data_IF_094794498347
#
_entry.id   IF_094794498347
#
_cell.length_a   1.000
_cell.length_b   1.000
_cell.length_c   1.000
_cell.angle_alpha   90.00
_cell.angle_beta   90.00
_cell.angle_gamma   90.00
#
_symmetry.space_group_name_H-M   'P 1'
#
loop_
_entity.id
_entity.type
_entity.pdbx_description
1 polymer ?
#
# COMPACT_ATOMS: atom_id res chain seq x y z
N UNK A 1 -9.60 17.70 -4.04
CA UNK A 1 -10.44 19.19 -3.99
C UNK A 1 -10.93 19.67 -5.58
N UNK A 2 -9.85 19.52 -6.36
CA UNK A 2 -10.25 19.62 -8.18
C UNK A 2 -11.11 18.67 -8.45
N UNK A 3 -11.70 17.81 -8.17
CA UNK A 3 -12.69 16.56 -8.54
C UNK A 3 -14.40 17.54 -7.83
N UNK A 4 -14.35 18.27 -6.95
CA UNK A 4 -15.41 19.46 -5.94
C UNK A 4 -16.02 20.05 -7.33
N UNK A 5 -15.02 20.40 -8.07
CA UNK A 5 -15.34 21.79 -8.67
C UNK A 5 -15.66 21.13 -11.03
N UNK A 6 -15.49 19.90 -10.37
CA UNK A 6 -15.33 18.82 -12.08
C UNK A 6 -16.70 18.94 -12.58
N UNK A 7 -17.43 19.28 -14.02
CA UNK A 7 -18.61 18.89 -14.61
C UNK A 7 -18.39 18.04 -15.32
N UNK A 8 -17.34 17.75 -16.22
CA UNK A 8 -17.28 17.09 -17.12
C UNK A 8 -16.12 15.73 -17.11
N UNK A 9 -16.24 14.61 -17.60
CA UNK A 9 -15.77 13.19 -17.24
C UNK A 9 -14.01 13.52 -17.75
N UNK A 10 -13.83 14.09 -18.22
CA UNK A 10 -12.17 14.67 -18.87
C UNK A 10 -11.73 15.31 -17.35
N UNK A 11 -12.19 16.11 -16.69
CA UNK A 11 -11.65 16.54 -15.25
C UNK A 11 -11.34 15.82 -14.11
N UNK A 12 -12.11 14.25 -14.02
CA UNK A 12 -12.29 13.77 -13.05
C UNK A 12 -10.60 12.94 -13.38
N UNK A 13 -10.74 12.36 -14.80
CA UNK A 13 -9.00 11.51 -15.29
C UNK A 13 -8.48 12.60 -14.72
N UNK A 14 -8.18 13.79 -15.39
CA UNK A 14 -7.03 14.87 -14.95
C UNK A 14 -7.08 14.78 -13.60
N UNK A 15 -8.05 15.21 -12.76
CA UNK A 15 -7.64 15.60 -11.44
C UNK A 15 -7.50 14.40 -10.23
N UNK A 16 -8.57 13.09 -10.60
CA UNK A 16 -7.90 11.83 -9.77
C UNK A 16 -6.82 10.80 -10.44
N UNK A 17 -7.00 10.99 -11.86
CA UNK A 17 -5.90 9.71 -12.19
C UNK A 17 -4.50 10.59 -12.08
N UNK A 18 -4.41 11.70 -12.77
CA UNK A 18 -3.11 11.79 -13.15
C UNK A 18 -2.23 12.54 -11.80
N UNK A 19 -3.04 13.87 -11.60
CA UNK A 19 -2.60 15.02 -10.58
C UNK A 19 -2.67 13.89 -9.46
N UNK A 20 -3.84 13.23 -8.84
CA UNK A 20 -3.70 12.70 -7.65
C UNK A 20 -2.61 11.76 -7.70
N UNK A 21 -2.61 10.75 -8.66
CA UNK A 21 -1.31 9.85 -8.76
C UNK A 21 0.60 10.09 -8.67
N UNK A 22 0.34 11.85 -9.47
CA UNK A 22 1.62 12.07 -9.25
C UNK A 22 1.70 12.65 -8.36
N UNK A 23 0.96 13.05 -8.02
CA UNK A 23 0.90 13.89 -6.31
C UNK A 23 1.10 12.95 -5.07
N UNK A 24 0.32 11.75 -5.01
CA UNK A 24 0.95 10.55 -4.32
C UNK A 24 2.07 10.08 -4.41
N UNK A 25 2.43 9.91 -5.64
CA UNK A 25 4.05 9.21 -5.92
C UNK A 25 5.52 10.69 -5.71
N UNK A 26 4.98 11.40 -5.21
CA UNK A 26 5.78 12.36 -5.31
C UNK A 26 6.05 12.57 -3.00
N UNK A 27 5.28 12.06 -2.44
CA UNK A 27 5.23 12.15 -1.36
C UNK A 27 5.44 10.69 -0.53
N UNK A 28 4.71 9.83 -1.66
CA UNK A 28 5.24 8.51 -1.22
C UNK A 28 6.20 7.78 -0.67
N UNK A 29 7.27 7.74 -1.84
CA UNK A 29 8.47 7.32 -2.40
C UNK A 29 9.62 8.18 -1.55
N UNK A 30 10.16 9.59 -1.18
CA UNK A 30 11.14 9.52 -0.44
C UNK A 30 10.58 9.92 0.97
N UNK A 31 9.01 9.73 0.84
CA UNK A 31 8.96 9.43 2.67
C UNK A 31 9.77 8.20 3.25
N UNK A 32 9.26 7.31 2.41
CA UNK A 32 9.74 5.93 2.24
C UNK A 32 11.14 5.44 2.29
N UNK A 33 12.05 6.52 1.51
CA UNK A 33 13.07 6.23 1.14
C UNK A 33 13.91 6.93 2.44
N UNK A 34 13.22 7.78 2.81
CA UNK A 34 14.14 8.30 4.25
C UNK A 34 13.67 7.42 5.64
N UNK A 35 12.95 6.91 5.44
CA UNK A 35 12.54 6.23 6.49
C UNK A 35 13.80 5.01 6.85
N UNK A 36 13.98 4.12 5.21
CA UNK A 36 14.83 3.34 5.16
C UNK A 36 16.41 3.78 5.33
N UNK A 37 16.37 5.00 5.07
CA UNK A 37 18.12 5.54 5.75
C UNK A 37 18.29 5.65 7.04
N UNK A 38 17.26 6.46 7.97
CA UNK A 38 17.26 6.32 9.19
C UNK A 38 17.64 5.39 9.74
N UNK A 39 16.66 4.47 9.96
CA UNK A 39 16.79 2.70 10.72
C UNK A 39 17.77 1.78 9.64
N UNK A 40 18.75 1.46 10.13
CA UNK A 40 19.90 0.20 9.79
C UNK A 40 19.14 -0.96 10.10
N UNK A 41 19.16 -1.39 11.46
CA UNK A 41 19.20 -2.54 12.40
C UNK A 41 17.69 -2.71 12.24
N UNK A 42 16.56 -2.11 12.78
CA UNK A 42 14.99 -1.97 12.85
C UNK A 42 14.40 -1.65 12.10
N UNK A 43 14.91 -1.82 10.46
CA UNK A 43 14.54 -1.17 9.17
C UNK A 43 12.90 -2.17 8.92
N UNK A 44 12.65 -3.14 8.90
CA UNK A 44 11.38 -3.88 9.02
C UNK A 44 10.29 -2.82 9.95
N UNK A 45 10.99 -2.87 11.41
CA UNK A 45 9.75 -2.10 12.41
C UNK A 45 9.45 -1.02 11.82
N UNK A 46 10.44 0.05 11.61
CA UNK A 46 10.21 1.24 11.00
C UNK A 46 9.23 1.71 9.54
N UNK A 47 10.15 0.97 9.10
CA UNK A 47 8.54 0.73 7.58
C UNK A 47 7.15 0.39 8.08
N UNK A 48 7.04 -0.72 8.68
CA UNK A 48 5.76 -1.86 9.04
C UNK A 48 4.95 -0.19 9.67
N UNK A 49 5.73 0.57 10.98
CA UNK A 49 4.98 1.34 11.65
C UNK A 49 4.36 2.58 10.62
N UNK A 50 5.38 2.93 9.66
CA UNK A 50 4.85 3.73 8.58
C UNK A 50 3.53 3.59 7.89
N UNK A 51 3.76 2.35 7.39
CA UNK A 51 2.73 1.33 6.33
C UNK A 51 1.09 1.08 7.38
N UNK A 52 1.49 1.02 8.34
CA UNK A 52 0.24 1.09 9.36
C UNK A 52 -0.58 2.17 8.99
N UNK A 53 -0.33 3.35 8.72
CA UNK A 53 -1.15 4.61 8.35
C UNK A 53 -2.00 4.71 7.45
N UNK A 54 -1.62 3.88 6.41
CA UNK A 54 -2.42 3.30 5.29
C UNK A 54 -3.22 2.75 5.48
N UNK A 55 -3.17 1.60 6.38
CA UNK A 55 -4.14 0.53 6.66
C UNK A 55 -5.32 1.57 7.62
N UNK A 56 -5.04 2.39 8.42
CA UNK A 56 -5.91 3.31 9.18
C UNK A 56 -6.91 4.51 8.36
N UNK A 57 -5.96 4.55 7.15
CA UNK A 57 -6.78 5.70 5.92
C UNK A 57 -7.51 4.97 5.47
N UNK A 58 -7.42 3.54 4.92
CA UNK A 58 -8.16 2.77 4.28
C UNK A 58 -9.50 2.16 5.19
N UNK A 59 -9.73 2.43 6.52
CA UNK A 59 -10.53 2.32 7.26
C UNK A 59 -11.46 3.61 7.71
N UNK A 60 -10.87 4.75 7.98
CA UNK A 60 -11.54 5.84 8.36
C UNK A 60 -11.99 6.91 7.27
N UNK A 61 -11.01 6.89 5.69
CA UNK A 61 -11.94 8.07 5.01
C UNK A 61 -12.96 6.90 4.22
N UNK A 62 -13.22 5.86 4.18
CA UNK A 62 -14.33 4.99 3.68
C UNK A 62 -15.66 5.50 4.59
N UNK A 63 -15.53 5.44 5.95
CA UNK A 63 -16.45 5.68 6.92
C UNK A 63 -16.73 6.82 6.82
N UNK A 64 -15.76 7.76 6.94
CA UNK A 64 -16.25 9.76 6.72
C UNK A 64 -16.78 9.72 5.24
N UNK A 65 -16.48 9.14 4.37
CA UNK A 65 -17.32 9.83 2.75
C UNK A 65 -18.78 9.16 3.23
N UNK A 66 -18.81 7.87 3.76
CA UNK A 66 -20.05 7.56 4.08
C UNK A 66 -21.30 8.48 4.51
N UNK A 67 -20.58 8.88 5.95
CA UNK A 67 -21.16 10.21 6.45
C UNK A 67 -21.66 11.66 5.77
N UNK A 68 -20.40 11.68 5.21
CA UNK A 68 -20.07 13.54 4.30
C UNK A 68 -20.90 13.40 3.34
N UNK A 69 -21.29 12.57 2.67
CA UNK A 69 -21.76 12.14 1.64
C UNK A 69 -23.39 12.56 1.82
N UNK A 70 -23.97 12.17 3.11
CA UNK A 70 -25.17 12.26 2.78
C UNK A 70 -25.64 13.88 3.23
N UNK A 71 -24.52 14.27 4.54
CA UNK A 71 -24.73 15.48 5.35
C UNK A 71 -24.33 16.99 4.73
N UNK A 72 -23.29 16.55 4.05
CA UNK A 72 -22.79 17.90 3.33
C UNK A 72 -22.90 18.15 1.34
N UNK A 73 -22.80 16.79 0.97
CA UNK A 73 -22.63 16.54 -0.11
C UNK A 73 -20.95 15.95 -0.72
N UNK A 74 -21.30 15.66 -2.37
CA UNK A 74 -20.21 15.11 -3.10
C UNK A 74 -19.06 16.14 -2.51
N UNK A 75 -19.50 17.77 -3.51
CA UNK A 75 -18.38 18.59 -3.33
C UNK A 75 -17.42 18.88 -1.98
N UNK A 76 -18.02 19.22 -0.50
CA UNK A 76 -17.84 19.46 0.53
C UNK A 76 -17.15 18.12 0.91
N UNK A 77 -17.48 16.83 1.07
CA UNK A 77 -16.89 15.45 1.28
C UNK A 77 -15.39 15.69 0.73
N UNK A 78 -15.16 15.90 -0.06
CA UNK A 78 -13.78 15.90 -0.77
C UNK A 78 -13.22 17.30 -0.72
N UNK A 79 -13.48 18.67 -0.42
CA UNK A 79 -12.87 19.11 -0.05
C UNK A 79 -11.95 19.32 1.88
N UNK A 80 -13.21 18.59 2.82
CA UNK A 80 -12.77 17.92 4.29
C UNK A 80 -12.05 17.44 3.85
N UNK A 81 -11.71 16.00 3.11
CA UNK A 81 -10.88 15.37 2.91
C UNK A 81 -9.23 15.89 2.11
N UNK A 82 -9.19 16.47 1.51
CA UNK A 82 -8.51 17.50 0.99
C UNK A 82 -7.45 18.30 2.46
N UNK A 83 -8.35 19.03 3.00
CA UNK A 83 -7.91 19.63 4.34
C UNK A 83 -7.34 18.91 5.24
N UNK A 84 -7.66 17.64 5.31
CA UNK A 84 -7.31 16.60 6.06
C UNK A 84 -5.75 16.61 5.82
N UNK A 85 -6.15 16.17 4.87
CA UNK A 85 -4.60 15.45 3.76
C UNK A 85 -3.37 16.70 3.79
N UNK A 86 -3.67 17.37 3.83
CA UNK A 86 -3.05 19.10 3.43
C UNK A 86 -2.20 19.16 4.90
N UNK A 87 -3.04 19.09 6.18
CA UNK A 87 -2.57 19.23 7.74
C UNK A 87 -1.33 18.13 7.52
N UNK A 88 -1.89 16.54 7.14
CA UNK A 88 -1.21 15.76 7.42
C UNK A 88 0.06 15.92 7.02
N UNK A 89 0.16 16.87 5.57
CA UNK A 89 1.37 17.03 4.52
C UNK A 89 2.39 17.80 5.52
N UNK A 90 1.49 19.06 5.81
CA UNK A 90 1.94 20.10 6.35
C UNK A 90 2.88 19.90 7.54
N UNK A 91 2.26 18.65 8.69
CA UNK A 91 3.01 17.86 9.45
C UNK A 91 4.50 16.84 8.83
N UNK A 92 4.25 16.13 7.58
CA UNK A 92 5.07 15.12 7.37
C UNK A 92 6.37 16.29 6.86
N UNK A 93 6.18 17.94 6.36
CA UNK A 93 6.80 18.74 5.53
C UNK A 93 7.97 18.89 6.85
N UNK A 94 7.05 18.96 8.08
CA UNK A 94 8.09 19.52 9.45
C UNK A 94 8.70 18.80 10.44
N UNK A 95 8.30 17.60 9.56
CA UNK A 95 8.92 16.20 10.71
C UNK A 95 9.69 15.22 9.56
N UNK A 96 10.40 15.40 8.22
CA UNK A 96 10.46 14.66 7.72
C UNK A 96 12.10 14.83 7.73
N UNK A 97 12.77 14.72 8.43
CA UNK A 97 14.29 14.68 8.28
C UNK A 97 14.90 14.03 7.58
N UNK A 98 16.50 14.18 6.63
CA UNK A 98 17.58 13.36 6.30
C UNK A 98 18.29 13.22 7.34
N UNK A 99 18.94 11.99 7.63
CA UNK A 99 19.99 11.41 8.22
C UNK A 99 20.96 12.12 7.79
N UNK A 100 21.28 11.48 6.50
CA UNK A 100 22.58 11.56 5.56
C UNK A 100 22.50 12.86 5.07
N UNK A 101 23.51 13.96 4.73
CA UNK A 101 23.73 14.51 3.57
C UNK A 101 23.99 14.08 2.40
N UNK A 102 23.39 14.83 1.61
CA UNK A 102 23.74 14.74 -0.26
C UNK A 102 25.15 14.51 -0.45
N UNK A 103 25.41 13.40 -0.48
CA UNK A 103 26.79 12.99 -1.55
C UNK A 103 25.95 13.47 -2.66
N UNK A 104 26.83 14.76 -3.50
CA UNK A 104 26.84 15.17 -4.64
C UNK A 104 26.89 14.15 -5.61
N UNK A 105 25.70 13.33 -6.07
CA UNK A 105 25.55 12.47 -6.88
C UNK A 105 25.54 12.73 -8.18
N UNK A 106 26.44 13.09 -9.09
CA UNK A 106 26.67 12.98 -10.46
C UNK A 106 26.67 11.92 -10.79
N UNK A 107 25.67 10.48 -10.55
CA UNK A 107 24.85 9.59 -10.90
C UNK A 107 23.53 9.43 -11.74
N UNK A 108 23.85 8.67 -13.06
CA UNK A 108 22.69 8.78 -13.67
C UNK A 108 21.52 8.74 -12.78
N UNK A 109 20.15 9.10 -13.66
CA UNK A 109 18.79 8.61 -13.09
C UNK A 109 18.69 7.37 -12.78
N UNK A 110 19.08 6.98 -13.44
CA UNK A 110 18.88 5.15 -13.88
C UNK A 110 19.88 4.71 -14.13
N UNK A 111 20.50 4.00 -13.31
CA UNK A 111 21.58 2.95 -13.60
C UNK A 111 21.54 1.98 -14.85
N UNK A 112 21.71 1.45 -16.12
CA UNK A 112 21.14 0.33 -16.67
C UNK A 112 21.79 -1.04 -16.23
N UNK A 113 22.83 -1.10 -15.03
CA UNK A 113 23.30 -1.91 -14.23
C UNK A 113 22.05 -2.49 -13.43
N UNK A 114 21.06 -1.91 -13.33
CA UNK A 114 20.03 -2.22 -12.07
C UNK A 114 19.28 -3.74 -13.29
N UNK A 115 19.11 -3.36 -13.80
CA UNK A 115 18.28 -4.37 -14.69
C UNK A 115 19.10 -5.63 -15.55
N UNK A 116 20.82 -5.55 -14.96
CA UNK A 116 21.94 -6.85 -14.73
C UNK A 116 21.69 -7.42 -13.37
N UNK A 117 21.52 -7.07 -12.24
CA UNK A 117 21.28 -7.51 -11.04
C UNK A 117 20.13 -8.55 -10.69
N UNK A 118 20.40 -9.75 -10.61
CA UNK A 118 20.10 -10.72 -11.28
C UNK A 118 18.64 -11.08 -9.38
N UNK A 119 19.22 -11.07 -8.05
CA UNK A 119 18.16 -10.87 -7.22
C UNK A 119 17.33 -9.66 -7.79
N UNK A 120 17.75 -8.26 -7.89
CA UNK A 120 16.78 -7.42 -7.84
C UNK A 120 15.63 -7.74 -9.11
N UNK A 121 15.94 -8.63 -10.14
CA UNK A 121 15.30 -8.93 -11.12
C UNK A 121 13.87 -9.71 -10.80
N UNK A 122 14.71 -10.38 -9.76
CA UNK A 122 13.23 -11.48 -9.28
C UNK A 122 12.41 -10.80 -8.13
N UNK A 123 13.33 -9.90 -7.58
CA UNK A 123 11.63 -9.63 -7.03
C UNK A 123 10.68 -8.54 -7.34
N UNK A 124 11.63 -8.09 -8.56
CA UNK A 124 10.56 -7.28 -9.29
C UNK A 124 9.71 -7.99 -10.06
N UNK A 125 10.12 -9.22 -10.74
CA UNK A 125 9.09 -10.29 -11.35
C UNK A 125 8.34 -10.74 -10.35
N UNK A 126 8.87 -11.44 -9.32
CA UNK A 126 7.36 -11.92 -8.21
C UNK A 126 6.63 -11.25 -7.96
N UNK A 127 6.90 -9.60 -7.70
CA UNK A 127 5.78 -8.36 -6.95
C UNK A 127 5.00 -8.43 -8.31
N UNK A 128 5.68 -8.28 -9.81
CA UNK A 128 4.66 -7.88 -10.71
C UNK A 128 3.62 -9.14 -10.64
N UNK A 129 4.20 -10.06 -10.39
CA UNK A 129 2.40 -11.79 -10.22
C UNK A 129 1.75 -11.32 -9.27
N UNK A 130 2.73 -11.23 -8.00
CA UNK A 130 1.45 -10.87 -6.67
C UNK A 130 1.02 -9.90 -6.80
N UNK A 131 1.12 -8.73 -7.57
CA UNK A 131 0.30 -7.39 -7.52
C UNK A 131 -0.89 -7.35 -8.31
N UNK A 132 -0.38 -8.29 -9.73
CA UNK A 132 -1.97 -8.30 -10.95
C UNK A 132 -3.00 -9.25 -10.03
N UNK A 133 -2.57 -10.33 -8.52
CA UNK A 133 -3.76 -10.67 -7.80
C UNK A 133 -3.77 -10.33 -6.67
N UNK A 134 -3.45 -9.13 -6.48
CA UNK A 134 -3.52 -8.56 -5.29
C UNK A 134 -4.62 -7.49 -4.93
N UNK A 135 -5.43 -7.19 -5.70
CA UNK A 135 -6.68 -5.92 -5.87
C UNK A 135 -7.93 -7.06 -6.21
N UNK A 136 -7.43 -8.14 -6.94
CA UNK A 136 -8.84 -9.00 -7.04
C UNK A 136 -10.01 -9.07 -5.96
N UNK A 137 -9.15 -9.25 -4.94
CA UNK A 137 -10.09 -9.53 -3.21
C UNK A 137 -10.58 -8.31 -3.05
N UNK A 138 -10.10 -7.60 -2.98
CA UNK A 138 -10.17 -5.98 -2.49
C UNK A 138 -11.70 -5.36 -3.49
N UNK A 139 -11.64 -5.74 -4.71
CA UNK A 139 -12.72 -5.08 -5.67
C UNK A 139 -14.04 -6.26 -5.43
N UNK A 140 -13.87 -7.27 -5.58
CA UNK A 140 -14.41 -8.39 -5.52
C UNK A 140 -15.30 -8.86 -4.63
N UNK A 141 -15.28 -8.59 -3.21
CA UNK A 141 -14.95 -9.24 -2.20
C UNK A 141 -16.69 -9.09 -1.83
N UNK A 142 -17.01 -7.45 -1.94
CA UNK A 142 -18.10 -7.25 -1.69
C UNK A 142 -19.52 -7.61 -2.62
N UNK A 143 -19.27 -7.68 -4.07
CA UNK A 143 -20.16 -8.66 -4.94
C UNK A 143 -20.39 -10.06 -4.47
N UNK A 144 -19.19 -10.46 -4.16
CA UNK A 144 -19.12 -11.65 -3.87
C UNK A 144 -19.84 -11.76 -2.54
N UNK A 145 -20.12 -11.15 -1.55
CA UNK A 145 -21.33 -11.07 -0.17
C UNK A 145 -22.51 -10.97 -0.48
N UNK A 146 -22.83 -10.35 -1.35
CA UNK A 146 -24.07 -9.77 -2.18
C UNK A 146 -24.80 -11.12 -2.49
N UNK A 147 -23.88 -11.89 -3.20
CA UNK A 147 -24.44 -12.75 -4.21
C UNK A 147 -24.57 -14.09 -3.00
N UNK A 148 -24.03 -13.92 -2.30
CA UNK A 148 -24.22 -14.88 -0.64
C UNK A 148 -25.58 -14.45 -0.37
N UNK A 149 -26.38 -13.38 -0.47
CA UNK A 149 -27.29 -12.72 0.49
C UNK A 149 -26.77 -11.86 1.48
N UNK A 150 -25.85 -11.85 1.90
CA UNK A 150 -25.40 -10.72 2.87
C UNK A 150 -25.64 -9.33 2.46
N UNK A 151 -26.22 -8.58 3.56
CA UNK A 151 -26.97 -7.59 3.34
C UNK A 151 -25.36 -6.35 3.00
N UNK A 152 -25.58 -5.30 2.27
CA UNK A 152 -24.70 -4.26 1.64
C UNK A 152 -24.00 -3.91 2.92
N UNK A 153 -24.87 -3.57 4.22
CA UNK A 153 -24.12 -3.29 5.19
C UNK A 153 -22.90 -3.95 5.79
N UNK A 154 -23.36 -5.32 5.69
CA UNK A 154 -22.52 -6.45 6.04
C UNK A 154 -20.87 -6.57 5.14
N UNK A 155 -21.52 -6.27 3.92
CA UNK A 155 -20.46 -6.47 2.94
C UNK A 155 -19.24 -5.12 3.06
N UNK A 156 -19.95 -4.00 3.48
CA UNK A 156 -19.06 -2.66 3.81
C UNK A 156 -17.72 -3.01 5.14
N UNK A 157 -18.55 -3.94 6.23
CA UNK A 157 -17.80 -4.15 7.53
C UNK A 157 -16.81 -5.35 6.77
N UNK A 158 -17.10 -5.77 6.07
CA UNK A 158 -16.42 -7.04 5.07
C UNK A 158 -14.47 -6.40 4.82
N UNK A 159 -15.12 -5.44 3.77
CA UNK A 159 -14.04 -4.26 3.68
C UNK A 159 -12.58 -3.66 4.92
N UNK A 160 -13.86 -3.34 5.92
CA UNK A 160 -13.50 -2.87 7.11
C UNK A 160 -12.58 -3.77 7.46
N UNK A 161 -12.85 -5.21 7.85
CA UNK A 161 -12.01 -6.22 8.69
C UNK A 161 -10.81 -6.69 7.81
N UNK A 162 -11.08 -6.85 6.35
CA UNK A 162 -9.88 -6.83 5.46
C UNK A 162 -8.60 -5.61 5.61
N UNK A 163 -9.18 -4.71 5.83
CA UNK A 163 -7.89 -3.27 5.98
C UNK A 163 -7.79 -3.94 6.87
N UNK A 164 -8.17 -3.99 8.47
CA UNK A 164 -8.19 -4.00 9.64
C UNK A 164 -7.10 -5.25 10.08
N UNK A 165 -7.24 -6.58 9.36
CA UNK A 165 -6.23 -7.51 9.10
C UNK A 165 -5.19 -7.26 8.54
N UNK A 166 -5.23 -5.98 7.61
CA UNK A 166 -3.80 -5.67 6.95
C UNK A 166 -3.30 -4.36 7.70
N UNK A 167 -3.56 -3.80 8.93
CA UNK A 167 -2.97 -2.78 9.98
C UNK A 167 -2.08 -3.80 10.64
N UNK A 168 -2.68 -4.84 11.39
CA UNK A 168 -2.21 -6.07 11.98
C UNK A 168 -0.92 -6.51 10.80
N UNK A 169 -0.81 -6.89 9.31
CA UNK A 169 -0.03 -7.58 8.58
C UNK A 169 0.67 -6.27 8.22
N UNK A 170 0.71 -5.21 8.26
CA UNK A 170 1.62 -3.78 8.24
C UNK A 170 2.49 -4.10 9.27
N UNK A 171 2.17 -4.14 10.20
CA UNK A 171 3.15 -4.02 11.73
C UNK A 171 4.02 -5.54 12.19
N UNK A 172 3.04 -6.56 12.06
CA UNK A 172 4.16 -7.99 12.59
C UNK A 172 4.69 -8.90 11.59
N UNK A 173 4.11 -8.84 10.49
CA UNK A 173 5.58 -9.77 9.55
C UNK A 173 6.50 -8.71 9.54
N UNK A 174 6.56 -7.05 9.17
CA UNK A 174 8.33 -6.25 9.30
C UNK A 174 8.60 -6.57 10.51
N UNK A 175 7.89 -6.41 12.15
CA UNK A 175 8.79 -6.60 12.94
C UNK A 175 9.85 -7.86 12.99
N UNK A 176 8.87 -8.91 12.80
CA UNK A 176 9.58 -10.37 12.49
C UNK A 176 10.65 -10.42 11.75
N UNK A 177 10.58 -10.00 10.37
CA UNK A 177 11.43 -9.77 9.14
C UNK A 177 12.84 -8.94 9.83
N UNK A 178 12.99 -8.79 11.40
CA UNK A 178 14.05 -7.64 11.68
C UNK A 178 14.92 -9.34 12.24
N UNK A 179 14.21 -10.14 12.71
CA UNK A 179 15.20 -11.05 13.52
C UNK A 179 15.01 -12.74 12.34
N UNK A 180 14.55 -12.47 11.68
CA UNK A 180 14.65 -14.01 10.80
C UNK A 180 15.01 -13.22 9.38
N UNK A 181 14.69 -11.90 9.49
CA UNK A 181 15.36 -11.66 7.68
C UNK A 181 14.09 -11.74 6.44
N UNK A 182 14.20 -10.29 5.83
CA UNK A 182 13.20 -9.74 4.84
C UNK A 182 12.59 -11.21 4.12
N UNK A 183 13.69 -11.55 3.21
CA UNK A 183 13.25 -12.47 2.21
C UNK A 183 12.79 -13.68 3.04
N UNK A 184 13.14 -14.24 4.43
CA UNK A 184 12.23 -15.44 4.81
C UNK A 184 10.19 -15.26 4.71
N UNK A 185 10.32 -13.82 5.68
CA UNK A 185 8.69 -13.69 5.30
C UNK A 185 8.39 -13.02 4.30
N UNK A 186 9.19 -12.59 3.03
CA UNK A 186 8.44 -12.08 2.04
C UNK A 186 7.93 -13.39 1.18
N UNK A 187 8.41 -14.72 1.24
CA UNK A 187 8.17 -15.76 0.44
C UNK A 187 6.93 -16.02 1.04
N UNK A 188 6.83 -16.66 2.05
CA UNK A 188 5.76 -17.16 2.46
C UNK A 188 4.38 -16.66 2.44
N UNK A 189 4.64 -14.95 2.56
CA UNK A 189 3.74 -14.49 2.78
C UNK A 189 2.69 -14.36 1.28
N UNK A 190 4.23 -13.96 0.63
CA UNK A 190 3.30 -14.57 -1.52
C UNK A 190 2.65 -15.44 -0.88
N UNK A 191 3.52 -16.51 -0.92
CA UNK A 191 2.95 -17.82 -1.03
C UNK A 191 1.62 -18.17 -0.66
N UNK A 192 1.21 -17.82 0.56
CA UNK A 192 0.02 -18.13 1.60
C UNK A 192 -0.57 -16.84 1.09
N UNK A 193 -0.74 -15.50 0.59
CA UNK A 193 -1.78 -14.49 0.21
C UNK A 193 -1.70 -15.10 -1.86
N UNK A 194 -1.53 -15.87 -2.19
CA UNK A 194 -1.94 -16.23 -3.41
C UNK A 194 -2.68 -17.69 -3.31
N UNK A 195 -2.20 -18.63 -2.34
CA UNK A 195 -3.32 -19.52 -2.06
C UNK A 195 -4.37 -19.56 -1.26
N UNK A 196 -4.63 -18.05 -0.41
CA UNK A 196 -5.58 -17.92 0.28
C UNK A 196 -6.94 -17.66 -0.05
N UNK A 197 -6.81 -17.57 -1.77
CA UNK A 197 -7.90 -16.95 -2.49
C UNK A 197 -8.68 -18.67 -3.14
N UNK A 198 -7.45 -19.40 -3.42
CA UNK A 198 -7.65 -20.35 -4.20
C UNK A 198 -8.26 -21.57 -2.95
N UNK A 199 -7.74 -21.81 -2.03
CA UNK A 199 -8.38 -22.86 -0.64
C UNK A 199 -9.09 -22.25 0.12
N UNK A 200 -9.32 -21.00 0.17
CA UNK A 200 -10.03 -19.86 1.27
C UNK A 200 -11.57 -19.60 0.58
N UNK A 201 -11.16 -18.99 -0.68
CA UNK A 201 -12.57 -18.05 -1.19
C UNK A 201 -13.31 -19.19 -1.32
N UNK A 202 -13.12 -19.93 -2.05
CA UNK A 202 -13.95 -20.55 -2.79
C UNK A 202 -15.01 -21.47 -2.51
N UNK A 203 -14.22 -21.75 -0.74
CA UNK A 203 -15.30 -22.32 -0.12
C UNK A 203 -15.95 -21.62 1.25
N UNK A 204 -15.85 -20.35 0.98
CA UNK A 204 -16.39 -19.37 1.85
C UNK A 204 -17.83 -18.82 1.59
N UNK A 205 -19.06 -19.75 2.15
CA UNK A 205 -20.39 -19.54 2.00
C UNK A 205 -21.15 -18.87 2.66
N UNK A 206 -20.57 -18.73 3.63
CA UNK A 206 -21.13 -17.95 5.07
C UNK A 206 -20.26 -16.51 5.66
N UNK A 207 -21.01 -15.73 6.12
CA UNK A 207 -20.80 -14.59 6.74
C UNK A 207 -19.13 -14.92 7.90
N UNK A 208 -19.22 -15.73 8.42
CA UNK A 208 -18.22 -15.89 9.66
C UNK A 208 -16.79 -16.78 8.62
N UNK A 209 -16.87 -17.34 7.32
CA UNK A 209 -15.88 -17.66 6.24
C UNK A 209 -15.50 -16.26 5.44
N UNK A 210 -15.91 -15.53 5.31
CA UNK A 210 -15.69 -14.78 4.03
C UNK A 210 -15.11 -13.30 5.20
N UNK A 211 -15.74 -13.37 6.40
CA UNK A 211 -14.84 -12.30 7.34
C UNK A 211 -13.36 -12.80 7.81
N UNK A 212 -13.36 -14.23 7.95
CA UNK A 212 -12.03 -14.92 8.32
C UNK A 212 -11.23 -14.54 6.82
N UNK A 213 -11.84 -15.12 5.74
CA UNK A 213 -10.94 -15.05 4.57
C UNK A 213 -10.44 -13.42 4.53
N UNK A 214 -11.01 -12.60 4.88
CA UNK A 214 -11.13 -11.37 4.65
C UNK A 214 -10.12 -10.78 5.40
N UNK A 215 -9.91 -10.86 6.89
CA UNK A 215 -8.64 -10.59 7.86
C UNK A 215 -7.51 -11.25 7.46
N UNK A 216 -7.48 -13.24 7.00
CA UNK A 216 -6.10 -13.47 6.75
C UNK A 216 -5.93 -12.79 5.58
N UNK A 217 -7.06 -12.75 4.37
CA UNK A 217 -6.06 -11.92 3.18
C UNK A 217 -5.59 -10.26 3.35
N UNK A 218 -6.19 -9.46 4.26
CA UNK A 218 -5.85 -8.70 4.49
C UNK A 218 -4.17 -8.54 5.20
N UNK A 219 -4.55 -9.35 6.39
CA UNK A 219 -3.09 -9.25 6.71
C UNK A 219 -1.71 -9.95 6.08
N UNK A 220 -2.38 -10.62 5.23
CA UNK A 220 -1.20 -11.28 4.30
C UNK A 220 -0.66 -10.15 3.24
N UNK A 221 -1.50 -9.28 2.30
CA UNK A 221 -1.59 -8.57 1.39
C UNK A 221 -0.93 -7.44 2.18
N UNK A 222 -1.10 -6.92 3.77
CA UNK A 222 -0.45 -6.04 4.43
C UNK A 222 0.82 -5.95 4.57
N UNK A 223 1.12 -7.42 4.86
CA UNK A 223 2.69 -8.02 5.12
C UNK A 223 3.46 -8.04 4.15
N UNK A 224 3.05 -8.35 2.91
CA UNK A 224 3.87 -8.59 1.57
C UNK A 224 4.04 -7.12 1.11
N UNK A 225 3.14 -5.80 1.25
CA UNK A 225 3.10 -4.60 1.11
C UNK A 225 4.32 -3.70 2.22
N UNK A 226 4.47 -4.41 2.98
CA UNK A 226 5.20 -3.58 4.25
C UNK A 226 6.84 -4.07 4.11
N UNK A 227 6.88 -5.54 3.46
CA UNK A 227 8.37 -5.82 3.63
C UNK A 227 9.10 -5.65 2.39
N UNK A 228 8.41 -5.67 0.99
CA UNK A 228 8.74 -5.63 0.11
C UNK A 228 9.70 -4.70 -0.22
N UNK A 229 9.64 -3.19 0.79
CA UNK A 229 10.68 -2.05 0.74
C UNK A 229 12.07 -2.73 1.61
N UNK A 230 12.05 -2.83 2.50
CA UNK A 230 13.06 -3.74 3.19
C UNK A 230 13.35 -5.04 2.48
N UNK A 231 13.25 -5.70 1.49
CA UNK A 231 13.54 -6.90 0.58
C UNK A 231 14.78 -5.87 -0.50
N UNK A 232 14.22 -4.68 -1.01
CA UNK A 232 14.83 -3.97 -1.43
C UNK A 232 15.91 -3.46 -0.95
N UNK A 233 15.62 -2.87 -0.19
CA UNK A 233 16.72 -1.89 1.11
C UNK A 233 17.95 -3.03 1.26
N UNK A 234 17.41 -4.15 1.42
CA UNK A 234 18.76 -5.32 1.86
C UNK A 234 19.52 -5.40 0.54
N UNK A 235 19.25 -5.75 -0.37
CA UNK A 235 20.32 -6.26 -1.60
C UNK A 235 20.35 -4.51 -2.41
N UNK A 236 20.24 -3.29 -1.62
CA UNK A 236 20.50 -2.46 -2.66
C UNK A 236 21.43 -1.58 -1.74
N UNK A 237 22.14 -0.66 -2.73
CA UNK A 237 23.37 0.51 -1.49
C UNK A 237 22.80 1.25 -1.37
N UNK A 238 22.61 1.69 0.01
CA UNK A 238 22.47 2.79 0.68
C UNK A 238 21.85 3.59 -0.05
N UNK A 239 22.95 4.29 -1.14
CA UNK A 239 22.95 5.82 -1.93
C UNK A 239 22.04 5.41 -3.15
N UNK A 240 21.56 3.95 -3.44
CA UNK A 240 20.44 3.76 -4.64
C UNK A 240 19.26 3.30 -4.43
N UNK A 241 19.13 3.36 -3.16
CA UNK A 241 17.45 2.50 -2.19
C UNK A 241 16.21 3.28 -2.94
N UNK A 242 16.36 4.73 -2.79
CA UNK A 242 15.33 5.25 -3.82
C UNK A 242 15.11 5.24 -5.11
N UNK A 243 16.03 5.35 -5.96
CA UNK A 243 16.01 4.65 -7.31
C UNK A 243 15.41 3.48 -7.42
N UNK A 244 15.92 2.23 -6.42
CA UNK A 244 15.50 1.30 -7.12
C UNK A 244 14.36 0.48 -6.46
N UNK A 245 13.83 1.00 -5.32
CA UNK A 245 12.40 1.49 -4.86
C UNK A 245 11.77 2.25 -6.07
N UNK A 246 11.45 3.45 -6.78
CA UNK A 246 11.32 4.23 -8.08
C UNK A 246 10.94 2.98 -9.10
N UNK A 247 12.13 2.05 -9.64
CA UNK A 247 12.23 1.58 -10.40
C UNK A 247 11.11 0.18 -10.39
N UNK A 248 11.19 -0.25 -9.30
CA UNK A 248 10.18 -1.11 -8.74
C UNK A 248 8.77 -0.92 -8.88
N UNK A 249 8.14 -0.21 -8.47
CA UNK A 249 6.97 0.30 -8.32
C UNK A 249 6.70 0.78 -9.81
N UNK A 250 7.44 1.47 -10.46
CA UNK A 250 7.45 1.75 -11.70
C UNK A 250 7.00 0.30 -12.76
N UNK A 251 7.31 -0.34 -12.31
CA UNK A 251 7.47 -1.49 -13.30
C UNK A 251 6.16 -2.08 -12.53
N UNK A 252 5.67 -2.43 -11.43
CA UNK A 252 4.59 -2.95 -10.54
C UNK A 252 3.35 -2.03 -11.01
N UNK A 253 3.29 -0.83 -11.12
CA UNK A 253 2.64 -0.46 -11.76
C UNK A 253 1.51 -0.48 -13.45
N UNK A 254 2.64 -1.16 -14.16
CA UNK A 254 1.55 -1.71 -15.34
C UNK A 254 0.99 -2.92 -15.11
N UNK A 255 1.16 -3.83 -14.10
CA UNK A 255 0.66 -4.78 -13.85
C UNK A 255 -0.78 -4.52 -13.15
#
# INVERSE_FOLDING_TARGET
MMTSLSTRFYQYILAQGVLFGVGVGMIFYPCLSAISTHFSRRRGTAVGIAFTGSGVGGVVYPIMFQRLFVEVGFPWAVRISGFISLACCAVAIATVTRRREPVRHQAPWIDPKIFQDVPFILVVAGSVFVCLGLFIPFFYIADYARDHRLSSTTAFYIISAMNGGGIVGRLAPPLVSDFIGPFNIIVPCAFLLGLSPLVFWIFAKSLVAIVLFAILYGFLSGGFIAILIPCVAKISKPNVIGTRIGVLYSIVSFA
#
